data_IF_722106876446
#
_entry.id   IF_722106876446
#
_cell.length_a   1.000
_cell.length_b   1.000
_cell.length_c   1.000
_cell.angle_alpha   90.00
_cell.angle_beta   90.00
_cell.angle_gamma   90.00
#
_symmetry.space_group_name_H-M   'P 1'
#
loop_
_entity.id
_entity.type
_entity.pdbx_description
1 polymer ?
#
# COMPACT_ATOMS: atom_id res chain seq x y z
N UNK A 1 50.81 -20.75 38.55
CA UNK A 1 50.98 -19.09 39.12
C UNK A 1 50.35 -18.69 37.92
N UNK A 2 49.46 -17.83 37.64
CA UNK A 2 49.02 -16.41 36.95
C UNK A 2 49.84 -15.98 37.15
N UNK A 3 50.41 -15.10 35.49
CA UNK A 3 49.96 -13.62 35.38
C UNK A 3 49.67 -13.29 34.21
N UNK A 4 48.00 -12.95 33.39
CA UNK A 4 47.42 -12.13 33.17
C UNK A 4 48.23 -10.90 32.54
N UNK A 5 47.32 -10.81 31.82
CA UNK A 5 47.21 -9.66 30.57
C UNK A 5 48.64 -8.70 29.72
N UNK A 6 48.42 -8.71 28.64
CA UNK A 6 48.16 -7.33 27.82
C UNK A 6 48.06 -7.75 26.37
N UNK A 7 46.88 -8.02 25.80
CA UNK A 7 45.86 -7.30 25.41
C UNK A 7 46.50 -6.26 23.75
N UNK A 8 46.81 -6.88 22.74
CA UNK A 8 46.80 -6.48 21.31
C UNK A 8 46.48 -7.48 20.80
N UNK A 9 44.57 -7.32 20.98
CA UNK A 9 44.05 -8.19 19.41
C UNK A 9 43.94 -7.08 18.35
N UNK A 10 44.61 -7.82 17.12
CA UNK A 10 44.88 -7.03 16.01
C UNK A 10 43.15 -7.26 15.20
N UNK A 11 42.70 -5.96 15.16
CA UNK A 11 41.73 -5.93 14.00
C UNK A 11 41.51 -6.37 12.67
N UNK A 12 40.72 -7.63 12.72
CA UNK A 12 40.26 -8.37 11.31
C UNK A 12 39.19 -7.45 11.10
N UNK A 13 38.74 -6.46 10.19
CA UNK A 13 37.85 -6.13 9.54
C UNK A 13 37.26 -6.84 8.50
N UNK A 14 36.58 -7.83 9.16
CA UNK A 14 35.14 -8.19 8.23
C UNK A 14 34.35 -7.01 7.72
N UNK A 15 34.55 -6.68 6.34
CA UNK A 15 33.94 -6.05 5.34
C UNK A 15 32.63 -7.21 5.21
N UNK A 16 31.60 -7.48 6.34
CA UNK A 16 30.27 -7.75 5.90
C UNK A 16 29.56 -6.47 5.41
N UNK A 17 29.05 -6.99 3.95
CA UNK A 17 28.63 -6.41 2.87
C UNK A 17 27.07 -6.64 3.35
N UNK A 18 26.16 -5.95 4.47
CA UNK A 18 24.43 -5.86 4.35
C UNK A 18 23.79 -5.84 2.91
N UNK A 19 23.54 -6.98 2.23
CA UNK A 19 23.17 -6.72 1.34
C UNK A 19 21.44 -6.08 1.87
N UNK A 20 20.98 -4.97 1.66
CA UNK A 20 19.52 -4.21 1.52
C UNK A 20 19.02 -4.89 0.81
N UNK A 21 17.97 -5.94 0.89
CA UNK A 21 17.24 -6.50 -0.61
C UNK A 21 15.78 -4.90 0.05
N UNK A 22 15.81 -4.46 -1.63
CA UNK A 22 15.18 -3.71 -1.83
C UNK A 22 13.37 -4.18 -1.93
N UNK A 23 12.60 -3.94 -0.37
CA UNK A 23 10.92 -4.17 -0.10
C UNK A 23 10.01 -3.96 -0.60
N UNK A 24 10.57 -3.50 -2.18
CA UNK A 24 9.20 -2.86 -2.76
C UNK A 24 7.97 -3.32 -3.67
N UNK A 25 8.20 -4.86 -3.60
CA UNK A 25 7.21 -5.55 -4.21
C UNK A 25 6.20 -5.99 -2.68
N UNK A 26 7.03 -5.86 -1.78
CA UNK A 26 5.75 -6.02 -0.60
C UNK A 26 4.96 -5.00 -0.63
N UNK A 27 5.55 -3.88 -0.57
CA UNK A 27 4.72 -3.19 -0.20
C UNK A 27 3.44 -2.10 -1.12
N UNK A 28 3.53 -2.57 -2.29
CA UNK A 28 2.84 -2.64 -3.42
C UNK A 28 1.57 -3.30 -3.01
N UNK A 29 1.45 -4.56 -3.03
CA UNK A 29 0.19 -5.63 -2.24
C UNK A 29 -0.45 -5.20 -1.17
N UNK A 30 0.66 -4.42 -0.22
CA UNK A 30 0.01 -4.04 1.42
C UNK A 30 -0.82 -2.77 1.23
N UNK A 31 0.02 -1.51 0.33
CA UNK A 31 -0.84 -0.94 -0.09
C UNK A 31 -2.17 -0.95 -0.49
N UNK A 32 -2.33 -2.06 -1.87
CA UNK A 32 -3.78 -2.19 -2.33
C UNK A 32 -4.30 -2.82 -1.26
N UNK A 33 -3.86 -3.63 -0.44
CA UNK A 33 -4.98 -4.11 0.44
C UNK A 33 -5.55 -3.17 1.63
N UNK A 34 -4.83 -2.59 1.79
CA UNK A 34 -4.73 -1.53 2.76
C UNK A 34 -5.73 -0.53 2.63
N UNK A 35 -5.78 -0.26 1.04
CA UNK A 35 -6.53 0.98 0.47
C UNK A 35 -8.43 0.36 0.19
N UNK A 36 -8.00 -1.15 -0.47
CA UNK A 36 -9.21 -2.13 -0.50
C UNK A 36 -9.88 -2.06 1.09
N UNK A 37 -9.14 -2.69 1.81
CA UNK A 37 -10.43 -2.55 3.00
C UNK A 37 -10.62 -1.24 3.89
N UNK A 38 -9.99 -0.23 3.02
CA UNK A 38 -10.59 1.13 3.69
C UNK A 38 -11.58 1.26 3.13
N UNK A 39 -11.79 1.16 2.05
CA UNK A 39 -12.85 1.31 1.08
C UNK A 39 -14.14 0.55 1.83
N UNK A 40 -14.04 -0.76 1.66
CA UNK A 40 -14.91 -2.02 2.14
C UNK A 40 -15.24 -1.46 3.76
N UNK A 41 -14.84 -0.94 4.32
CA UNK A 41 -14.99 -0.44 5.50
C UNK A 41 -15.74 0.45 5.71
N UNK A 42 -15.36 1.59 5.08
CA UNK A 42 -16.24 2.69 4.84
C UNK A 42 -17.56 2.80 4.12
N UNK A 43 -17.55 1.84 3.14
CA UNK A 43 -19.10 1.48 2.66
C UNK A 43 -20.02 0.53 3.68
N UNK A 44 -19.23 -0.05 4.41
CA UNK A 44 -19.97 -0.95 5.46
C UNK A 44 -20.51 -0.33 6.71
N UNK A 45 -19.78 0.86 6.98
CA UNK A 45 -20.28 1.54 8.42
C UNK A 45 -20.92 2.58 8.24
N UNK A 46 -21.02 2.81 6.79
CA UNK A 46 -22.76 3.86 6.72
C UNK A 46 -24.14 2.83 6.42
N UNK A 47 -24.00 1.50 6.12
CA UNK A 47 -24.81 0.22 6.16
C UNK A 47 -24.94 -0.39 7.68
N UNK A 48 -24.27 0.18 8.56
CA UNK A 48 -24.38 -0.92 10.00
C UNK A 48 -25.37 -0.43 10.47
N UNK A 49 -26.05 1.15 10.51
CA UNK A 49 -27.22 1.33 10.48
C UNK A 49 -28.58 1.26 10.14
N UNK A 50 -28.34 1.27 8.87
CA UNK A 50 -29.56 0.84 7.88
C UNK A 50 -30.50 -0.34 8.77
N UNK A 51 -31.78 0.17 9.30
CA UNK A 51 -32.71 -0.70 9.69
C UNK A 51 -32.36 -1.77 8.45
N UNK A 52 -33.10 -3.55 9.08
CA UNK A 52 -33.36 -4.42 8.14
C UNK A 52 -32.51 -4.95 7.42
N UNK A 53 -31.08 -4.65 7.62
CA UNK A 53 -29.94 -5.46 7.11
C UNK A 53 -29.81 -6.33 7.54
N UNK A 54 -30.24 -7.93 6.95
CA UNK A 54 -29.68 -8.85 6.75
C UNK A 54 -28.52 -8.96 6.70
N UNK A 55 -27.96 -10.31 7.20
CA UNK A 55 -26.36 -11.04 6.90
C UNK A 55 -26.23 -11.36 5.29
N UNK A 56 -27.20 -11.83 4.73
CA UNK A 56 -27.45 -11.90 2.96
C UNK A 56 -26.98 -10.91 2.35
N UNK A 57 -27.98 -9.90 3.13
CA UNK A 57 -27.73 -8.37 2.24
C UNK A 57 -26.21 -7.83 2.43
N UNK A 58 -25.64 -7.96 3.17
CA UNK A 58 -24.18 -7.61 3.94
C UNK A 58 -23.40 -8.74 3.12
N UNK A 59 -23.52 -9.85 2.78
CA UNK A 59 -22.52 -10.81 1.78
C UNK A 59 -23.10 -10.16 0.41
N UNK A 60 -24.14 -9.60 -0.02
CA UNK A 60 -24.33 -9.22 -1.13
C UNK A 60 -23.31 -7.99 -1.77
N UNK A 61 -23.47 -7.27 -0.48
CA UNK A 61 -22.91 -5.68 -0.77
C UNK A 61 -21.06 -6.12 -0.54
N UNK A 62 -20.76 -6.93 0.30
CA UNK A 62 -19.20 -7.04 0.40
C UNK A 62 -19.17 -8.06 -0.99
N UNK A 63 -19.67 -8.30 -1.84
CA UNK A 63 -19.06 -8.98 -3.31
C UNK A 63 -19.09 -7.83 -4.23
N UNK A 64 -19.87 -7.05 -4.08
CA UNK A 64 -19.87 -6.07 -4.77
C UNK A 64 -18.84 -5.21 -4.03
N UNK A 65 -18.11 -4.81 -3.39
CA UNK A 65 -17.31 -4.24 -2.64
C UNK A 65 -15.42 -4.88 -3.20
N UNK A 66 -15.83 -6.31 -3.30
CA UNK A 66 -14.92 -6.78 -3.45
C UNK A 66 -14.46 -6.71 -5.19
N UNK A 67 -15.55 -6.64 -6.13
CA UNK A 67 -15.74 -5.91 -7.10
C UNK A 67 -15.27 -4.80 -7.18
N UNK A 68 -15.18 -3.71 -6.76
CA UNK A 68 -14.96 -2.56 -6.87
C UNK A 68 -13.35 -2.89 -6.61
N UNK A 69 -12.74 -3.20 -5.56
CA UNK A 69 -11.29 -3.18 -5.43
C UNK A 69 -10.79 -3.87 -6.63
N UNK A 70 -11.53 -4.62 -7.51
CA UNK A 70 -10.40 -4.87 -8.73
C UNK A 70 -10.44 -4.14 -9.66
N UNK A 71 -11.04 -2.79 -9.62
CA UNK A 71 -11.20 -1.55 -10.30
C UNK A 71 -9.87 -0.56 -9.80
N UNK A 72 -9.60 -0.72 -8.55
CA UNK A 72 -8.25 -0.35 -8.01
C UNK A 72 -6.89 -0.67 -9.05
N UNK A 73 -7.27 -2.10 -8.71
CA UNK A 73 -5.68 -3.37 -9.02
C UNK A 73 -5.58 -2.66 -10.81
N UNK A 74 -6.61 -2.40 -11.64
CA UNK A 74 -6.61 -1.76 -13.45
C UNK A 74 -6.49 -0.32 -13.44
N UNK A 75 -6.65 0.59 -12.19
CA UNK A 75 -6.45 1.84 -12.16
C UNK A 75 -4.68 2.47 -11.74
N UNK A 76 -4.14 1.20 -11.31
CA UNK A 76 -2.42 1.12 -10.97
C UNK A 76 -2.29 0.13 -11.94
N UNK A 77 -2.38 -0.70 -12.74
CA UNK A 77 -2.17 -2.30 -13.72
C UNK A 77 -0.95 -1.11 -14.14
N UNK A 78 -0.99 -0.02 -14.69
CA UNK A 78 0.77 0.58 -15.21
C UNK A 78 1.78 0.56 -14.21
N UNK A 79 1.53 0.40 -12.80
CA UNK A 79 2.66 0.10 -11.80
C UNK A 79 2.92 -1.79 -12.06
N UNK A 80 2.34 -2.28 -12.40
CA UNK A 80 2.26 -3.73 -12.26
C UNK A 80 3.17 -4.21 -13.71
N UNK A 81 3.39 -2.83 -14.85
CA UNK A 81 4.01 -3.50 -15.55
C UNK A 81 5.44 -2.65 -15.46
N UNK A 82 5.45 -1.80 -14.62
CA UNK A 82 7.14 -1.11 -14.67
C UNK A 82 7.61 -1.07 -13.49
N UNK A 83 8.37 -1.72 -13.16
CA UNK A 83 8.61 -2.25 -11.56
C UNK A 83 8.97 -0.32 -10.78
N UNK A 84 9.67 0.81 -11.73
CA UNK A 84 10.27 1.85 -10.71
C UNK A 84 8.79 2.74 -10.82
N UNK A 85 7.80 2.34 -10.75
CA UNK A 85 6.25 2.53 -10.40
C UNK A 85 5.78 2.04 -9.44
N UNK A 86 6.24 0.62 -9.07
CA UNK A 86 5.81 0.14 -7.98
C UNK A 86 5.49 1.17 -6.27
N UNK A 87 6.81 1.32 -5.95
CA UNK A 87 6.78 2.47 -4.78
C UNK A 87 5.96 3.64 -4.54
N UNK A 88 5.63 3.97 -5.99
CA UNK A 88 4.89 5.21 -5.98
C UNK A 88 3.23 5.43 -6.03
N UNK A 89 3.00 4.17 -6.59
CA UNK A 89 1.47 3.65 -6.27
C UNK A 89 1.38 3.03 -5.11
N UNK A 90 2.21 2.74 -4.73
CA UNK A 90 1.86 1.85 -2.89
C UNK A 90 1.78 3.54 -2.05
N UNK A 91 2.81 4.28 -2.50
CA UNK A 91 1.99 5.50 -1.39
C UNK A 91 1.17 6.52 -1.77
N UNK A 92 0.59 6.41 -3.19
CA UNK A 92 -0.27 7.00 -3.59
C UNK A 92 -1.91 6.14 -2.89
N UNK A 93 -1.83 4.97 -3.16
CA UNK A 93 -2.68 4.05 -2.23
C UNK A 93 -2.66 4.56 -1.32
N UNK A 94 -1.38 4.14 -0.06
CA UNK A 94 -1.27 4.41 1.19
C UNK A 94 -1.91 5.90 1.93
N UNK A 95 -1.28 7.04 1.03
CA UNK A 95 -2.51 8.13 1.24
C UNK A 95 -3.39 8.41 0.97
N UNK A 96 -4.01 7.06 -0.10
CA UNK A 96 -5.76 7.49 0.16
C UNK A 96 -6.40 7.18 1.18
N UNK A 97 -5.85 5.79 1.72
CA UNK A 97 -6.06 4.75 2.54
C UNK A 97 -6.24 5.84 4.05
N UNK A 98 -5.02 6.58 4.12
CA UNK A 98 -4.89 7.74 5.39
C UNK A 98 -6.50 8.64 5.52
N UNK A 99 -7.19 9.04 3.85
CA UNK A 99 -8.00 9.82 3.98
C UNK A 99 -9.20 9.66 4.65
N UNK A 100 -10.19 10.27 5.11
CA UNK A 100 -11.24 9.77 5.83
C UNK A 100 -12.30 9.57 4.77
N UNK A 101 -13.77 8.65 5.32
CA UNK A 101 -14.26 7.69 4.45
C UNK A 101 -15.31 8.77 3.40
N UNK A 102 -15.63 9.85 3.86
CA UNK A 102 -16.58 11.00 2.98
C UNK A 102 -15.35 11.55 2.25
N UNK A 103 -14.22 11.99 2.42
CA UNK A 103 -13.20 12.22 1.31
C UNK A 103 -12.68 11.10 0.35
N UNK A 104 -13.16 10.07 0.79
CA UNK A 104 -12.52 8.88 0.01
C UNK A 104 -13.90 8.59 -1.01
N UNK A 105 -14.71 9.06 -0.31
CA UNK A 105 -16.07 8.89 -1.50
C UNK A 105 -16.33 9.93 -2.11
N UNK A 106 -15.47 11.03 -2.29
CA UNK A 106 -15.72 12.51 -3.20
C UNK A 106 -14.62 12.05 -4.31
N UNK A 107 -15.02 12.24 -5.29
CA UNK A 107 -14.12 12.42 -6.90
C UNK A 107 -12.52 12.61 -6.45
N UNK A 108 -11.87 12.99 -5.27
CA UNK A 108 -11.00 13.50 -5.32
C UNK A 108 -10.06 12.94 -4.28
N UNK A 109 -10.81 11.84 -4.31
CA UNK A 109 -9.64 10.83 -3.20
C UNK A 109 -8.17 10.52 -3.77
N UNK A 110 -8.51 10.73 -5.24
CA UNK A 110 -6.88 10.38 -6.10
C UNK A 110 -5.65 11.47 -6.17
N UNK A 111 -6.32 13.23 -5.78
CA UNK A 111 -5.67 14.37 -6.03
C UNK A 111 -4.64 14.17 -4.54
N UNK A 112 -4.13 13.42 -3.79
CA UNK A 112 -3.14 13.46 -3.30
C UNK A 112 -1.60 13.55 -3.59
N UNK A 113 -0.61 14.89 -2.86
CA UNK A 113 0.23 14.93 -3.63
C UNK A 113 1.26 13.53 -3.88
N UNK A 114 0.87 12.24 -3.33
CA UNK A 114 1.29 11.13 -3.93
C UNK A 114 0.88 10.89 -5.15
N UNK A 115 -0.32 10.87 -5.10
CA UNK A 115 -1.09 10.53 -6.84
C UNK A 115 -0.45 11.23 -7.87
N UNK A 116 -0.38 11.96 -7.34
CA UNK A 116 0.26 13.27 -8.44
C UNK A 116 1.51 12.95 -8.79
N UNK A 117 2.43 12.49 -8.01
CA UNK A 117 3.78 11.58 -8.50
C UNK A 117 3.62 10.68 -8.89
N UNK A 118 2.73 9.90 -8.38
CA UNK A 118 2.32 8.61 -9.46
C UNK A 118 2.10 8.67 -10.80
N UNK A 119 0.75 9.47 -10.86
CA UNK A 119 0.59 9.98 -12.54
C UNK A 119 1.54 10.83 -13.09
N UNK A 120 2.76 11.48 -12.87
CA UNK A 120 3.51 12.01 -13.72
C UNK A 120 4.34 11.26 -13.52
N UNK A 121 4.62 10.53 -13.31
CA UNK A 121 6.05 9.56 -13.58
C UNK A 121 4.70 8.40 -14.58
N UNK A 122 4.08 7.81 -13.76
CA UNK A 122 2.77 6.52 -14.97
C UNK A 122 3.02 7.34 -16.73
N UNK A 123 2.42 8.51 -16.60
CA UNK A 123 2.37 9.35 -17.82
C UNK A 123 3.84 9.42 -19.08
N UNK A 124 4.95 8.98 -18.48
CA UNK A 124 6.01 8.73 -19.18
C UNK A 124 5.89 7.40 -20.36
N UNK A 125 5.22 6.45 -20.19
CA UNK A 125 4.94 5.30 -20.68
C UNK A 125 3.74 5.20 -21.46
N UNK A 126 2.74 6.15 -21.28
CA UNK A 126 1.88 6.24 -21.95
C UNK A 126 1.57 6.96 -23.31
N UNK A 127 3.03 6.77 -23.66
CA UNK A 127 3.48 7.62 -24.99
C UNK A 127 3.15 6.37 -25.85
#
# INVERSE_FOLDING_TARGET
MIPKLFRRIATISALSASFIVPAYANDYADSYDRLCNKMKSCAMSQMADAEGMTEDMKAMVMNSLNSMCKSIEVGFGTALVYQDLLSSAAQCMDSMAEQSCESLQQSDADKTPQCLEFRQKAGKYEQ
#
